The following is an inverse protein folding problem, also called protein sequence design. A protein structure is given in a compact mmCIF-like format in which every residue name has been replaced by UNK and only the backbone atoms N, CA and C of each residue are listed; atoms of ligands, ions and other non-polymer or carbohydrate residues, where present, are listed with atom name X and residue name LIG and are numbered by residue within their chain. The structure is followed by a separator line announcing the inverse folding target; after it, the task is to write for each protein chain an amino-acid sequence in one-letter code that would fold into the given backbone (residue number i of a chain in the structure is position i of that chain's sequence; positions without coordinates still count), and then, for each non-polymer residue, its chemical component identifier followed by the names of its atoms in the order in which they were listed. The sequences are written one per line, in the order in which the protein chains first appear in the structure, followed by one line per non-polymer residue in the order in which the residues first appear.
data_IF_266919381372
#
_entry.id   IF_266919381372
#
_cell.length_a   1.000
_cell.length_b   1.000
_cell.length_c   1.000
_cell.angle_alpha   90.00
_cell.angle_beta   90.00
_cell.angle_gamma   90.00
#
_symmetry.space_group_name_H-M   'P 1'
#
loop_
_entity.id
_entity.type
_entity.pdbx_description
1 polymer ?
#
# COMPACT_ATOMS: atom_id res chain seq x y z
N UNK A 1 -3.83 5.58 19.70
CA UNK A 1 -2.91 6.36 18.38
C UNK A 1 -3.71 7.01 17.94
N UNK A 2 -3.57 8.26 16.91
CA UNK A 2 -4.59 8.62 15.64
C UNK A 2 -4.16 8.16 14.61
N UNK A 3 -4.76 7.09 13.82
CA UNK A 3 -4.40 6.85 12.52
C UNK A 3 -4.00 8.12 11.12
N UNK A 4 -3.11 7.71 10.31
CA UNK A 4 -2.14 8.86 9.84
C UNK A 4 -2.75 8.71 8.79
N UNK A 5 -3.59 9.27 7.91
CA UNK A 5 -4.27 9.11 6.64
C UNK A 5 -3.38 9.23 5.45
N UNK A 6 -3.21 8.35 4.74
CA UNK A 6 -2.34 8.37 3.56
C UNK A 6 -2.36 9.02 2.20
N UNK A 7 -3.97 9.87 2.62
CA UNK A 7 -4.19 10.45 1.61
C UNK A 7 -5.28 11.40 2.56
N UNK A 8 -4.82 12.75 2.53
CA UNK A 8 -5.69 13.89 3.87
C UNK A 8 -6.68 14.06 3.13
N UNK A 9 -7.14 14.17 1.43
CA UNK A 9 -7.94 14.75 1.57
C UNK A 9 -8.80 13.87 0.29
N UNK A 10 -10.13 13.36 0.49
CA UNK A 10 -11.05 12.61 -0.82
C UNK A 10 -10.51 13.47 -2.28
N UNK A 11 -10.16 14.69 -2.78
CA UNK A 11 -9.99 14.95 -3.75
C UNK A 11 -8.60 15.15 -4.02
N UNK A 12 -8.05 15.02 -3.29
CA UNK A 12 -6.10 14.37 -3.70
C UNK A 12 -6.20 13.23 -4.41
N UNK A 13 -6.93 12.11 -4.96
CA UNK A 13 -7.23 11.06 -4.91
C UNK A 13 -7.36 11.67 -6.83
N UNK A 14 -8.61 12.46 -6.83
CA UNK A 14 -9.40 12.88 -8.05
C UNK A 14 -8.09 13.50 -9.24
N UNK A 15 -7.61 14.35 -8.10
CA UNK A 15 -6.55 14.97 -8.91
C UNK A 15 -5.54 13.94 -9.58
N UNK A 16 -6.01 13.38 -9.33
CA UNK A 16 -4.34 12.36 -9.79
C UNK A 16 -4.44 12.15 -10.94
N UNK A 17 -5.43 11.98 -11.84
CA UNK A 17 -5.26 11.67 -13.45
C UNK A 17 -4.95 10.06 -14.08
N UNK A 18 -4.85 9.67 -13.11
CA UNK A 18 -3.86 8.21 -12.99
C UNK A 18 -3.48 7.82 -14.36
N UNK A 19 -2.89 8.88 -15.30
CA UNK A 19 -2.63 8.80 -16.45
C UNK A 19 -3.60 7.99 -17.07
N UNK A 20 -4.94 8.64 -16.77
CA UNK A 20 -6.11 8.09 -17.73
C UNK A 20 -6.16 8.34 -19.25
N UNK A 21 -5.59 9.56 -19.84
CA UNK A 21 -5.37 10.19 -21.14
C UNK A 21 -3.98 9.30 -21.79
N UNK A 22 -3.74 8.45 -20.99
CA UNK A 22 -2.73 7.44 -21.83
C UNK A 22 -3.72 6.10 -21.96
N UNK A 23 -3.37 5.86 -23.13
CA UNK A 23 -4.23 4.70 -23.64
C UNK A 23 -3.04 3.52 -23.44
N UNK A 24 -2.76 3.37 -22.41
CA UNK A 24 -1.38 2.87 -22.21
C UNK A 24 -1.95 0.81 -22.25
N UNK A 25 -1.10 0.41 -23.25
CA UNK A 25 -0.88 -0.97 -23.06
C UNK A 25 -0.34 -1.75 -21.69
N UNK A 26 -0.25 -2.82 -21.86
CA UNK A 26 0.36 -3.37 -20.42
C UNK A 26 1.75 -3.14 -20.36
N UNK A 27 2.57 -3.37 -21.53
CA UNK A 27 3.54 -3.13 -21.65
C UNK A 27 4.18 -1.74 -21.18
N UNK A 28 3.26 -0.61 -21.50
CA UNK A 28 3.79 0.67 -21.14
C UNK A 28 3.83 0.82 -19.60
N UNK A 29 2.53 -0.20 -18.71
CA UNK A 29 2.67 0.24 -17.56
C UNK A 29 3.36 -0.44 -17.11
N UNK A 30 4.10 -2.07 -17.22
CA UNK A 30 5.21 -2.35 -16.63
C UNK A 30 6.53 -1.87 -16.81
N UNK A 31 6.65 -0.27 -18.17
CA UNK A 31 7.50 0.48 -18.41
C UNK A 31 7.51 1.61 -17.14
N UNK A 32 6.36 1.83 -16.93
CA UNK A 32 5.96 3.10 -16.41
C UNK A 32 6.28 2.43 -14.80
N UNK A 33 5.81 1.74 -14.27
CA UNK A 33 5.71 0.77 -12.98
C UNK A 33 7.51 0.48 -12.65
N UNK A 34 8.37 0.33 -13.72
CA UNK A 34 9.49 0.10 -13.46
C UNK A 34 10.76 1.23 -13.22
N UNK A 35 10.13 2.02 -13.82
CA UNK A 35 10.58 3.78 -13.43
C UNK A 35 10.08 4.52 -12.37
N UNK A 36 9.12 3.67 -11.89
CA UNK A 36 8.56 4.33 -10.62
C UNK A 36 9.18 3.75 -9.51
N UNK A 37 9.51 2.45 -9.77
CA UNK A 37 10.16 2.03 -8.79
C UNK A 37 11.88 1.80 -8.22
N UNK A 38 12.21 2.45 -9.72
CA UNK A 38 13.84 2.78 -9.66
C UNK A 38 13.95 4.17 -8.71
N UNK A 39 12.37 5.08 -8.59
CA UNK A 39 12.81 6.13 -7.52
C UNK A 39 12.50 6.24 -6.22
N UNK A 40 11.95 4.75 -5.49
CA UNK A 40 12.14 4.36 -4.39
C UNK A 40 13.08 5.09 -3.25
N UNK A 41 12.80 5.90 -2.34
CA UNK A 41 13.76 6.75 -1.32
C UNK A 41 13.88 5.18 -1.18
N UNK A 42 15.96 5.51 -0.65
CA UNK A 42 16.75 4.88 -0.07
C UNK A 42 17.03 5.27 1.22
N UNK A 43 17.01 6.38 1.84
CA UNK A 43 17.59 7.30 2.82
C UNK A 43 16.11 8.11 3.14
N UNK A 44 16.65 8.24 4.32
CA UNK A 44 15.45 8.92 5.47
C UNK A 44 16.61 10.00 6.09
N UNK A 45 16.56 11.72 6.07
CA UNK A 45 16.82 12.31 6.79
C UNK A 45 18.19 11.97 6.56
N UNK A 46 18.87 11.49 5.43
CA UNK A 46 20.04 11.27 5.18
C UNK A 46 20.82 9.95 5.54
N UNK A 47 20.32 9.53 5.97
CA UNK A 47 20.35 7.91 7.14
C UNK A 47 19.96 6.96 5.91
N UNK A 48 20.56 5.69 5.49
CA UNK A 48 20.38 4.69 4.57
C UNK A 48 18.88 3.72 5.64
N UNK A 49 17.61 3.79 4.82
CA UNK A 49 16.69 2.78 5.55
C UNK A 49 17.09 1.47 6.46
N UNK A 50 16.32 1.36 7.41
CA UNK A 50 17.19 -0.03 8.03
C UNK A 50 15.94 -1.23 7.41
N UNK A 51 16.16 -1.98 5.88
CA UNK A 51 15.67 -2.48 5.12
C UNK A 51 15.40 -3.80 6.05
N UNK A 52 16.59 -4.55 7.33
CA UNK A 52 16.42 -5.65 7.93
C UNK A 52 15.51 -5.57 9.19
N UNK A 53 15.02 -4.10 9.46
CA UNK A 53 13.68 -4.01 10.43
C UNK A 53 12.75 -5.33 10.03
N UNK A 54 12.54 -5.91 11.95
CA UNK A 54 11.75 -6.61 12.21
C UNK A 54 10.63 -5.88 13.16
N UNK A 55 9.29 -5.99 12.69
CA UNK A 55 7.75 -5.56 13.24
C UNK A 55 6.97 -6.38 12.38
N UNK A 56 6.04 -6.21 12.85
CA UNK A 56 4.79 -6.82 12.77
C UNK A 56 3.45 -5.78 11.72
N UNK A 57 3.10 -6.25 10.56
CA UNK A 57 1.92 -5.52 9.99
C UNK A 57 1.02 -6.66 10.25
N UNK A 58 -0.38 -5.78 10.63
CA UNK A 58 -1.71 -5.80 10.58
C UNK A 58 -2.53 -5.22 9.66
N UNK A 59 -3.75 -5.92 8.97
CA UNK A 59 -4.39 -5.26 7.80
C UNK A 59 -5.45 -5.46 8.26
N UNK A 60 -6.61 -4.14 7.77
CA UNK A 60 -8.24 -5.12 8.49
C UNK A 60 -9.33 -3.95 7.67
N UNK A 61 -10.45 -4.27 8.14
CA UNK A 61 -11.07 -3.58 7.21
C UNK A 61 -12.45 -2.75 8.22
N UNK A 62 -12.28 -1.86 8.36
CA UNK A 62 -12.70 -0.59 9.08
C UNK A 62 -14.13 -0.88 9.39
N UNK A 63 -14.79 -1.69 7.97
CA UNK A 63 -16.20 -1.94 7.75
C UNK A 63 -17.03 -3.63 8.27
N UNK A 64 -15.33 -4.39 8.75
CA UNK A 64 -15.17 -5.84 9.03
C UNK A 64 -15.49 -6.05 10.46
N UNK A 65 -15.41 -4.68 11.30
CA UNK A 65 -14.65 -5.28 12.52
C UNK A 65 -13.74 -4.21 13.34
N UNK A 66 -13.86 -4.25 14.42
CA UNK A 66 -12.50 -3.76 15.41
C UNK A 66 -10.94 -4.09 14.72
N UNK A 67 -10.29 -3.30 14.28
CA UNK A 67 -8.79 -4.11 14.02
C UNK A 67 -8.31 -4.64 15.27
N UNK A 68 -6.73 -4.28 15.62
CA UNK A 68 -6.49 -4.14 16.68
C UNK A 68 -5.29 -3.36 16.71
N UNK A 69 -4.48 -2.75 17.88
CA UNK A 69 -4.25 -1.82 18.55
C UNK A 69 -2.84 -2.08 17.45
N UNK A 70 -2.39 -0.73 17.34
CA UNK A 70 -0.65 -1.33 16.95
C UNK A 70 -0.29 0.05 16.90
N UNK A 71 0.93 0.15 17.35
CA UNK A 71 1.90 1.47 17.51
C UNK A 71 1.66 2.40 16.66
N UNK A 72 1.64 2.09 15.21
CA UNK A 72 1.87 3.26 14.60
C UNK A 72 0.79 2.53 13.29
N UNK A 73 -0.80 3.73 12.87
CA UNK A 73 -1.44 2.54 12.02
C UNK A 73 -1.82 3.68 10.83
N UNK A 74 -2.09 3.34 9.76
CA UNK A 74 -2.40 3.85 8.83
C UNK A 74 -3.75 3.68 7.89
N UNK A 75 -4.32 5.18 7.49
CA UNK A 75 -5.52 5.13 6.82
C UNK A 75 -5.37 4.78 5.73
N UNK A 76 -6.15 3.92 4.58
CA UNK A 76 -5.96 3.68 3.26
C UNK A 76 -7.33 3.92 3.18
N UNK A 77 -8.48 4.16 3.72
CA UNK A 77 -9.89 4.39 3.16
C UNK A 77 -9.86 5.32 2.32
N UNK A 78 -9.25 6.25 2.31
CA UNK A 78 -9.19 7.57 1.38
C UNK A 78 -8.28 7.29 0.15
N UNK A 79 -7.21 6.77 -0.04
CA UNK A 79 -6.76 6.36 -0.53
C UNK A 79 -7.59 5.28 -1.94
N UNK A 80 -7.68 6.02 -3.15
CA UNK A 80 -8.55 5.22 -4.23
C UNK A 80 -7.94 5.06 -5.40
N UNK A 81 -7.57 3.69 -5.96
CA UNK A 81 -6.94 3.31 -6.93
C UNK A 81 -8.09 3.48 -7.91
N UNK A 82 -7.12 3.03 -9.63
CA UNK A 82 -7.85 2.91 -10.97
C UNK A 82 -7.44 1.48 -11.55
N UNK A 83 -8.51 0.67 -11.36
CA UNK A 83 -8.13 -0.81 -11.92
C UNK A 83 -8.69 -0.78 -13.00
N UNK A 84 -8.63 -1.27 -14.26
CA UNK A 84 -8.76 -1.68 -15.75
C UNK A 84 -10.52 -2.01 -15.31
N UNK A 85 -11.76 -1.42 -16.09
CA UNK A 85 -13.03 -2.11 -15.84
C UNK A 85 -13.26 -3.19 -16.15
N UNK A 86 -12.43 -3.94 -17.22
CA UNK A 86 -12.94 -4.92 -17.58
C UNK A 86 -12.35 -6.15 -16.55
N UNK A 87 -11.71 -5.81 -15.69
CA UNK A 87 -10.96 -6.91 -14.17
C UNK A 87 -12.61 -6.89 -13.30
N UNK A 88 -12.57 -8.15 -13.20
CA UNK A 88 -13.65 -8.37 -11.98
C UNK A 88 -13.10 -8.06 -10.45
N UNK A 89 -13.08 -6.96 -10.30
CA UNK A 89 -12.35 -6.48 -8.59
C UNK A 89 -12.82 -7.71 -7.65
N UNK A 90 -14.22 -8.25 -7.70
CA UNK A 90 -14.11 -8.89 -6.62
C UNK A 90 -13.48 -9.67 -6.38
N UNK A 91 -12.85 -10.47 -7.48
CA UNK A 91 -12.07 -11.78 -7.33
C UNK A 91 -10.56 -11.47 -7.02
N UNK A 92 -10.24 -10.29 -7.00
CA UNK A 92 -9.11 -9.54 -6.88
C UNK A 92 -8.85 -9.19 -5.11
N UNK A 93 -7.66 -9.53 -4.63
CA UNK A 93 -7.37 -9.05 -3.66
C UNK A 93 -5.90 -8.28 -3.42
N UNK A 94 -5.26 -7.66 -2.31
CA UNK A 94 -4.24 -7.09 -2.20
C UNK A 94 -3.31 -7.79 -2.81
N UNK A 95 -3.30 -9.19 -2.85
CA UNK A 95 -1.90 -10.11 -3.02
C UNK A 95 -1.87 -10.13 -4.78
N UNK A 96 -2.83 -9.57 -5.37
CA UNK A 96 -3.51 -9.83 -7.31
C UNK A 96 -2.27 -8.38 -7.12
N UNK A 97 -1.76 -8.85 -8.35
CA UNK A 97 -1.07 -8.07 -8.90
C UNK A 97 -1.21 -7.17 -9.01
N UNK A 98 -2.53 -6.87 -10.62
CA UNK A 98 -3.23 -6.13 -10.87
C UNK A 98 -3.80 -4.45 -9.10
N UNK A 99 -3.78 -5.58 -8.18
CA UNK A 99 -4.33 -4.35 -7.74
C UNK A 99 -2.64 -3.62 -6.08
N UNK A 100 -1.88 -4.71 -6.85
CA UNK A 100 -0.38 -3.75 -6.45
C UNK A 100 0.15 -2.69 -7.31
N UNK A 101 -0.35 -3.06 -8.45
CA UNK A 101 0.19 -1.98 -9.47
C UNK A 101 -0.50 -1.40 -9.68
N UNK A 102 -2.08 -1.16 -9.33
CA UNK A 102 -2.89 0.10 -9.00
C UNK A 102 -2.94 0.83 -7.90
N UNK A 103 -1.68 0.83 -6.80
CA UNK A 103 -1.10 1.31 -5.80
C UNK A 103 0.27 2.29 -6.46
N UNK A 104 0.68 1.47 -7.19
CA UNK A 104 2.13 1.68 -7.47
C UNK A 104 2.01 2.76 -8.07
N UNK A 105 1.43 2.85 -9.18
CA UNK A 105 0.92 3.66 -10.72
C UNK A 105 0.03 4.69 -10.17
N UNK A 106 -0.35 4.75 -9.09
CA UNK A 106 -1.05 6.11 -8.04
C UNK A 106 -0.18 7.33 -8.15
N UNK A 107 -0.54 8.65 -8.74
CA UNK A 107 0.46 9.60 -8.93
C UNK A 107 1.07 9.87 -7.34
N UNK A 108 0.44 9.65 -6.49
CA UNK A 108 0.95 10.08 -5.22
C UNK A 108 1.52 9.07 -4.26
N UNK A 109 1.87 7.67 -5.43
CA UNK A 109 2.64 7.01 -4.88
C UNK A 109 4.08 6.73 -4.08
N UNK A 110 4.85 7.49 -4.66
CA UNK A 110 6.20 8.18 -4.31
C UNK A 110 6.01 8.73 -3.00
N UNK A 111 4.94 9.74 -3.18
CA UNK A 111 5.16 10.39 -1.98
C UNK A 111 4.74 9.88 -0.85
N UNK A 112 3.57 8.82 -0.76
CA UNK A 112 2.64 8.51 0.41
C UNK A 112 3.70 7.36 0.83
N UNK A 113 4.33 6.50 -0.02
CA UNK A 113 5.54 5.22 0.42
C UNK A 113 6.49 6.12 1.09
N UNK A 114 7.06 7.79 0.48
CA UNK A 114 7.92 7.91 1.36
C UNK A 114 7.92 8.40 2.70
N UNK A 115 6.69 8.80 2.79
CA UNK A 115 6.26 9.14 4.01
C UNK A 115 5.58 8.02 4.94
N UNK A 116 5.37 6.75 4.68
CA UNK A 116 5.22 5.48 5.13
C UNK A 116 6.44 5.18 5.83
N UNK A 117 7.80 5.08 5.29
CA UNK A 117 8.87 4.76 5.48
C UNK A 117 9.36 5.69 6.61
N UNK A 118 9.84 7.27 6.03
CA UNK A 118 10.11 8.21 6.93
C UNK A 118 9.29 8.03 8.38
N UNK A 119 7.88 7.65 8.64
CA UNK A 119 7.20 7.31 9.94
C UNK A 119 7.60 6.12 10.39
N UNK A 120 7.49 5.19 9.78
CA UNK A 120 8.66 3.86 10.02
C UNK A 120 9.93 4.22 10.94
N UNK A 121 10.70 4.67 9.68
CA UNK A 121 12.40 4.46 10.83
C UNK A 121 12.33 6.04 11.74
N UNK A 122 11.60 7.00 11.45
CA UNK A 122 11.25 7.65 13.09
C UNK A 122 11.17 7.22 14.12
N UNK A 123 9.57 6.21 13.94
CA UNK A 123 9.10 5.83 15.29
C UNK A 123 9.96 4.52 15.58
N UNK A 124 10.29 4.08 14.91
CA UNK A 124 10.59 2.53 15.26
C UNK A 124 9.75 1.51 15.93
N UNK A 125 8.45 1.51 14.96
CA UNK A 125 7.28 0.77 16.12
C UNK A 125 7.64 -0.72 15.81
N UNK A 126 6.68 -1.62 16.81
CA UNK A 126 7.20 -2.95 17.03
C UNK A 126 5.88 -3.82 16.20
N UNK A 127 4.29 -2.76 15.65
CA UNK A 127 3.30 -3.38 15.30
C UNK A 127 2.95 -1.93 14.26
N UNK A 128 2.86 -2.30 13.23
CA UNK A 128 2.24 -1.17 11.82
C UNK A 128 0.86 -1.67 11.64
N UNK A 129 0.28 -1.21 11.62
CA UNK A 129 -1.72 -1.42 10.98
C UNK A 129 -1.89 -0.50 9.39
N UNK A 130 -2.47 -1.38 8.55
CA UNK A 130 -2.94 -0.48 7.60
C UNK A 130 -4.31 -1.19 7.37
N UNK A 131 -5.43 -0.29 7.23
CA UNK A 131 -6.58 -0.42 7.33
C UNK A 131 -7.61 0.09 5.84
N UNK A 132 -8.39 -0.29 5.34
CA UNK A 132 -9.26 0.35 4.53
C UNK A 132 -10.82 0.01 4.94
N UNK A 133 -11.57 0.49 3.57
CA UNK A 133 -13.21 0.09 4.16
C UNK A 133 -13.12 -1.70 4.39
N UNK A 134 -12.69 -2.59 3.68
CA UNK A 134 -12.93 -4.21 3.71
C UNK A 134 -12.45 -4.46 4.03
N UNK A 135 -10.85 -4.30 3.76
CA UNK A 135 -9.23 -5.22 4.62
C UNK A 135 -9.01 -6.19 3.34
N UNK A 136 -9.61 -5.85 1.59
CA UNK A 136 -9.59 -6.85 0.96
C UNK A 136 -8.18 -6.39 -0.16
N UNK A 137 -8.44 -5.18 -0.23
CA UNK A 137 -7.74 -4.60 -1.66
C UNK A 137 -6.36 -3.77 -0.74
N UNK A 138 -6.83 -2.48 -1.07
CA UNK A 138 -6.11 -0.98 -0.30
C UNK A 138 -4.40 -1.61 1.41
N UNK A 139 -5.49 -2.15 1.77
CA UNK A 139 -5.03 -2.35 3.12
C UNK A 139 -3.96 -3.43 2.95
N UNK A 140 -4.12 -4.19 2.18
CA UNK A 140 -3.46 -5.93 1.91
C UNK A 140 -2.49 -5.49 0.75
N UNK A 141 -2.70 -4.62 -0.18
CA UNK A 141 -1.42 -3.89 -1.14
C UNK A 141 -0.47 -3.35 -0.55
N UNK A 142 -1.30 -2.59 0.29
CA UNK A 142 -0.07 -1.57 0.95
C UNK A 142 1.04 -2.55 2.06
N UNK A 143 0.42 -3.01 2.31
CA UNK A 143 1.25 -4.18 3.39
C UNK A 143 2.59 -4.74 2.72
N UNK A 144 1.75 -5.73 1.54
CA UNK A 144 2.81 -6.66 1.04
C UNK A 144 3.67 -5.84 -0.02
N UNK A 145 3.33 -4.53 -1.03
CA UNK A 145 4.21 -3.67 -0.91
C UNK A 145 5.37 -3.14 0.00
N UNK A 146 4.91 -2.98 0.77
CA UNK A 146 5.62 -2.43 2.16
C UNK A 146 7.12 -3.72 2.45
N UNK A 147 6.30 -4.85 2.75
CA UNK A 147 7.24 -5.92 2.78
C UNK A 147 8.16 -6.69 1.52
N UNK A 148 7.58 -6.31 0.01
CA UNK A 148 8.53 -6.53 -0.79
C UNK A 148 9.36 -6.06 -1.31
N UNK A 149 9.14 -4.53 -1.03
CA UNK A 149 10.02 -3.24 -1.56
C UNK A 149 10.76 -2.89 -0.26
N UNK A 150 10.60 -2.87 0.81
CA UNK A 150 11.43 -2.09 2.27
C UNK A 150 11.64 -3.34 3.38
N UNK A 151 10.26 -3.62 3.50
CA UNK A 151 10.76 -4.61 5.04
C UNK A 151 10.66 -5.98 4.83
N UNK A 152 11.21 -6.71 4.57
CA UNK A 152 11.47 -8.36 3.85
C UNK A 152 11.42 -9.03 5.46
N UNK A 153 11.51 -9.10 6.48
CA UNK A 153 11.64 -9.66 7.53
C UNK A 153 10.21 -9.28 8.32
N UNK A 154 9.25 -8.50 7.73
CA UNK A 154 8.09 -7.91 8.68
C UNK A 154 7.28 -9.78 8.79
N UNK A 155 6.43 -10.01 9.70
CA UNK A 155 5.63 -10.82 9.81
C UNK A 155 4.30 -9.89 9.34
N UNK A 156 3.36 -10.47 8.21
CA UNK A 156 2.20 -10.05 8.04
C UNK A 156 1.11 -10.67 8.01
N UNK A 157 -0.07 -10.27 8.87
CA UNK A 157 -1.32 -10.83 9.35
C UNK A 157 -2.57 -10.09 8.94
N UNK A 158 -3.20 -10.30 7.74
CA UNK A 158 -4.35 -10.10 7.65
C UNK A 158 -5.79 -10.62 8.56
N UNK A 159 -6.64 -9.56 8.63
CA UNK A 159 -7.25 -9.89 9.81
C UNK A 159 -8.73 -10.07 9.17
N UNK A 160 -9.10 -9.26 8.15
CA UNK A 160 -10.19 -9.45 7.58
C UNK A 160 -9.97 -10.19 5.99
N UNK A 161 -8.79 -9.93 5.11
CA UNK A 161 -8.58 -10.78 4.02
C UNK A 161 -8.98 -12.40 4.23
N UNK A 162 -9.10 -12.54 2.67
CA UNK A 162 -8.83 -13.85 2.73
C UNK A 162 -7.69 -14.50 2.49
N UNK A 163 -6.88 -15.72 2.38
CA UNK A 163 -6.13 -16.25 2.48
C UNK A 163 -5.24 -15.88 1.78
N UNK A 164 -3.90 -15.83 1.59
CA UNK A 164 -3.17 -15.87 0.27
C UNK A 164 -3.45 -16.86 -0.80
N UNK A 165 -3.72 -16.56 -2.02
CA UNK A 165 -4.23 -17.86 -2.47
C UNK A 165 -3.48 -18.58 -3.01
N UNK A 166 -3.37 -19.80 -1.94
CA UNK A 166 -2.69 -21.15 -2.83
C UNK A 166 -3.40 -22.10 -3.77
N UNK A 167 -4.41 -21.57 -4.52
CA UNK A 167 -4.70 -22.38 -5.87
C UNK A 167 -4.35 -22.06 -7.09
N UNK A 168 -2.81 -21.50 -6.71
CA UNK A 168 -2.42 -21.15 -8.09
C UNK A 168 -2.18 -22.72 -8.98
#
# INVERSE_FOLDING_TARGET
MKPIKLVYDKYENDLGFYHEDIDSTIEDRETLKGEILKLLPETVSGNAINKDRHFKIFTWGIKKGPGTDCDLIFDATTFQTKIDSELDVHSLNGFSEEIQDSIILHPKFLEIIERIVNTIEEKKPRTVGFYCNHGKHRSVGWAEIMKKYYYKNTTVKHLCSPRKNTRQ
#
